data_IF_293929760425
#
_entry.id   IF_293929760425
#
_cell.length_a   1.000
_cell.length_b   1.000
_cell.length_c   1.000
_cell.angle_alpha   90.00
_cell.angle_beta   90.00
_cell.angle_gamma   90.00
#
_symmetry.space_group_name_H-M   'P 1'
#
loop_
_entity.id
_entity.type
_entity.pdbx_description
1 polymer ?
#
# COMPACT_ATOMS: atom_id res chain seq x y z
N UNK A 1 -0.56 26.97 -1.05
CA UNK A 1 -1.93 26.70 -0.85
C UNK A 1 -2.84 26.73 -2.11
N UNK A 2 -3.04 27.44 -3.08
CA UNK A 2 -3.27 26.84 -4.80
C UNK A 2 -2.58 26.09 -5.10
N UNK A 3 -1.41 25.77 -5.65
CA UNK A 3 -0.76 24.37 -6.08
C UNK A 3 -1.36 22.93 -5.36
N UNK A 4 -1.24 23.19 -4.14
CA UNK A 4 -1.43 21.68 -3.53
C UNK A 4 -3.46 21.34 -4.23
N UNK A 5 -4.07 22.75 -4.33
CA UNK A 5 -5.49 22.05 -4.51
C UNK A 5 -5.55 21.74 -6.11
N UNK A 6 -4.32 22.55 -6.91
CA UNK A 6 -4.48 22.01 -7.97
C UNK A 6 -4.52 20.91 -8.33
N UNK A 7 -3.31 20.31 -8.03
CA UNK A 7 -2.65 18.95 -7.76
C UNK A 7 -3.80 17.68 -7.27
N UNK A 8 -4.36 18.16 -6.86
CA UNK A 8 -5.48 17.63 -6.05
C UNK A 8 -6.78 17.19 -6.92
N UNK A 9 -7.08 18.28 -6.97
CA UNK A 9 -8.46 18.37 -8.39
C UNK A 9 -7.46 17.59 -9.56
N UNK A 10 -6.51 17.56 -10.10
CA UNK A 10 -5.86 16.65 -11.14
C UNK A 10 -6.06 15.44 -11.16
N UNK A 11 -5.05 14.73 -10.25
CA UNK A 11 -5.51 13.38 -9.75
C UNK A 11 -6.60 12.86 -9.27
N UNK A 12 -8.19 14.02 -9.24
CA UNK A 12 -9.22 13.18 -8.58
C UNK A 12 -9.74 12.85 -9.90
N UNK A 13 -9.41 13.57 -11.02
CA UNK A 13 -10.26 13.42 -12.59
C UNK A 13 -9.75 11.86 -13.00
N UNK A 14 -8.31 11.35 -12.37
CA UNK A 14 -7.72 10.05 -13.17
C UNK A 14 -8.72 8.79 -12.38
N UNK A 15 -8.65 7.59 -13.50
CA UNK A 15 -9.45 6.12 -12.74
C UNK A 15 -8.29 5.41 -12.73
N UNK A 16 -8.18 3.96 -12.85
CA UNK A 16 -7.41 3.26 -12.66
C UNK A 16 -6.61 2.95 -13.59
N UNK A 17 -7.21 2.74 -15.45
CA UNK A 17 -5.79 2.77 -16.40
C UNK A 17 -5.23 4.57 -16.34
N UNK A 18 -5.47 5.68 -16.15
CA UNK A 18 -4.87 6.63 -15.91
C UNK A 18 -3.71 6.58 -14.77
N UNK A 19 -4.10 6.05 -13.66
CA UNK A 19 -3.36 5.56 -12.56
C UNK A 19 -2.25 4.73 -13.10
N UNK A 20 -2.20 3.70 -13.70
CA UNK A 20 -1.27 2.80 -14.28
C UNK A 20 -0.42 3.65 -15.58
N UNK A 21 -1.02 4.68 -15.99
CA UNK A 21 -0.44 5.26 -17.12
C UNK A 21 0.85 6.31 -16.12
N UNK A 22 0.24 6.64 -15.10
CA UNK A 22 0.81 8.02 -14.55
C UNK A 22 2.14 7.13 -13.47
N UNK A 23 2.12 5.71 -13.34
CA UNK A 23 3.07 4.73 -12.46
C UNK A 23 4.09 4.52 -13.32
N UNK A 24 3.74 4.17 -14.93
CA UNK A 24 4.39 4.62 -15.78
C UNK A 24 5.73 5.32 -15.87
N UNK A 25 4.78 6.73 -16.05
CA UNK A 25 5.66 7.73 -16.49
C UNK A 25 6.32 8.34 -15.14
N UNK A 26 6.10 7.89 -13.49
CA UNK A 26 6.90 8.29 -12.71
C UNK A 26 7.92 7.22 -12.49
N UNK A 27 7.74 5.80 -12.82
CA UNK A 27 8.90 4.80 -12.99
C UNK A 27 9.69 5.25 -13.70
N UNK A 28 9.73 5.81 -15.26
CA UNK A 28 10.40 6.61 -16.18
C UNK A 28 11.14 7.89 -15.88
N UNK A 29 10.30 8.56 -14.75
CA UNK A 29 10.92 10.06 -14.17
C UNK A 29 10.28 10.47 -15.28
N UNK A 30 9.14 10.84 -16.10
CA UNK A 30 8.40 11.31 -16.94
C UNK A 30 7.10 12.31 -16.59
N UNK A 31 7.63 12.87 -15.28
CA UNK A 31 6.09 13.69 -14.68
C UNK A 31 6.58 14.96 -14.84
N UNK A 32 6.88 15.84 -16.03
CA UNK A 32 7.30 17.18 -15.83
C UNK A 32 6.45 18.27 -14.97
N UNK A 33 5.29 18.05 -15.38
CA UNK A 33 3.97 18.86 -14.12
C UNK A 33 4.23 18.66 -12.70
N UNK A 34 4.73 17.94 -12.68
CA UNK A 34 4.95 17.25 -11.36
C UNK A 34 6.05 17.76 -10.35
N UNK A 35 5.50 18.70 -9.22
CA UNK A 35 7.24 18.35 -8.07
C UNK A 35 7.82 17.18 -8.12
N UNK A 36 8.88 17.03 -7.79
CA UNK A 36 9.57 15.91 -7.42
C UNK A 36 8.69 15.39 -6.25
N UNK A 37 8.72 13.91 -5.86
CA UNK A 37 7.93 12.72 -5.17
C UNK A 37 5.79 13.32 -5.41
N UNK A 38 5.73 14.58 -5.72
CA UNK A 38 4.53 14.48 -5.25
C UNK A 38 3.39 13.42 -6.56
N UNK A 39 3.90 13.14 -7.72
CA UNK A 39 3.25 12.44 -8.65
C UNK A 39 2.81 10.91 -7.96
N UNK A 40 3.35 10.51 -6.81
CA UNK A 40 3.64 9.57 -6.23
C UNK A 40 3.26 9.58 -5.17
N UNK A 41 3.10 10.45 -4.45
CA UNK A 41 2.24 10.79 -2.74
C UNK A 41 1.26 10.37 -3.76
N UNK A 42 0.24 11.63 -4.82
CA UNK A 42 -0.98 11.58 -5.15
C UNK A 42 -1.65 10.47 -5.51
N UNK A 43 -0.77 9.58 -6.59
CA UNK A 43 -1.04 8.46 -7.39
C UNK A 43 -1.65 7.64 -5.89
N UNK A 44 -0.49 7.19 -4.93
CA UNK A 44 -0.98 6.09 -3.96
C UNK A 44 -2.26 6.54 -3.14
N UNK A 45 -2.33 7.79 -2.30
CA UNK A 45 -3.65 8.51 -2.28
C UNK A 45 -5.04 7.89 -3.15
N UNK A 46 -4.94 8.46 -4.38
CA UNK A 46 -5.95 8.19 -5.35
C UNK A 46 -6.52 6.71 -5.78
N UNK A 47 -5.23 6.01 -5.56
CA UNK A 47 -5.62 4.52 -5.69
C UNK A 47 -6.44 4.11 -4.42
N UNK A 48 -6.04 4.52 -3.42
CA UNK A 48 -6.76 3.52 -1.95
C UNK A 48 -8.13 4.48 -2.51
N UNK A 49 -8.33 5.76 -2.63
CA UNK A 49 -9.89 6.46 -3.10
C UNK A 49 -10.84 6.00 -3.77
N UNK A 50 -9.77 5.15 -5.12
CA UNK A 50 -10.50 4.26 -5.73
C UNK A 50 -11.45 3.37 -5.43
N UNK A 51 -10.98 2.91 -4.36
CA UNK A 51 -11.21 1.46 -4.00
C UNK A 51 -12.06 1.84 -2.83
N UNK A 52 -12.50 3.06 -2.90
CA UNK A 52 -13.50 3.70 -2.04
C UNK A 52 -13.37 3.72 -0.24
N UNK A 53 -11.83 3.71 -0.43
CA UNK A 53 -11.84 4.11 1.71
C UNK A 53 -11.68 5.46 1.32
N UNK A 54 -12.23 6.12 2.93
CA UNK A 54 -11.30 7.52 3.03
C UNK A 54 -9.98 8.11 3.11
N UNK A 55 -9.79 8.87 2.64
CA UNK A 55 -8.79 9.21 2.59
C UNK A 55 -8.29 10.98 3.27
N UNK A 56 -7.32 11.24 3.49
CA UNK A 56 -6.96 12.97 3.42
C UNK A 56 -5.98 13.11 2.47
N UNK A 57 -6.04 14.07 1.29
CA UNK A 57 -5.06 14.62 1.16
C UNK A 57 -3.85 15.24 1.74
N UNK A 58 -2.58 15.49 1.04
CA UNK A 58 -1.31 15.83 1.83
C UNK A 58 -1.57 17.05 2.18
N UNK A 59 -1.08 17.58 3.95
CA UNK A 59 -1.36 18.07 4.96
C UNK A 59 -0.42 18.57 5.38
N UNK A 60 -0.36 19.74 6.39
CA UNK A 60 0.51 20.39 7.24
C UNK A 60 -0.29 20.11 8.34
N UNK A 61 0.37 19.75 9.63
CA UNK A 61 0.45 19.78 11.26
C UNK A 61 1.03 20.99 11.61
N UNK A 62 0.22 21.94 12.34
CA UNK A 62 0.74 23.43 12.87
C UNK A 62 0.27 23.32 13.99
N UNK A 63 1.42 23.86 14.82
CA UNK A 63 1.75 24.14 16.51
C UNK A 63 2.01 25.25 16.81
N UNK A 64 1.62 26.23 17.67
CA UNK A 64 1.78 27.42 17.95
C UNK A 64 2.20 28.30 16.21
N UNK A 65 0.96 28.35 15.38
CA UNK A 65 1.27 28.72 14.03
C UNK A 65 2.19 28.57 13.57
N UNK A 66 3.13 27.32 14.25
CA UNK A 66 4.40 26.80 12.75
C UNK A 66 3.97 25.63 12.38
N UNK A 67 4.69 25.14 11.32
CA UNK A 67 4.24 23.53 11.13
C UNK A 67 5.55 22.81 11.28
N UNK A 68 5.15 22.08 11.81
CA UNK A 68 6.15 21.55 12.11
C UNK A 68 5.92 19.74 11.89
N UNK A 69 5.06 19.58 11.44
CA UNK A 69 5.19 18.36 9.93
C UNK A 69 4.37 18.64 8.90
N UNK A 70 5.06 17.73 7.85
CA UNK A 70 4.05 17.77 6.88
C UNK A 70 3.94 16.12 6.08
N UNK A 71 2.69 15.78 6.00
CA UNK A 71 2.05 14.52 6.51
C UNK A 71 1.69 13.91 4.80
N UNK A 72 2.16 13.37 3.92
CA UNK A 72 2.06 12.77 2.74
C UNK A 72 0.12 12.55 2.34
N UNK A 73 -0.25 11.98 3.37
CA UNK A 73 -1.59 11.73 3.39
C UNK A 73 -2.10 11.05 4.88
N UNK A 74 -3.25 10.75 4.59
CA UNK A 74 -3.70 9.57 5.61
C UNK A 74 -4.76 8.80 4.98
N UNK A 75 -4.83 7.68 5.50
CA UNK A 75 -5.94 6.40 4.73
C UNK A 75 -6.81 5.88 6.09
N UNK A 76 -7.92 5.75 5.95
CA UNK A 76 -9.11 4.91 6.76
C UNK A 76 -9.30 3.80 6.42
N UNK A 77 -8.92 2.73 6.42
CA UNK A 77 -9.76 1.46 6.18
C UNK A 77 -10.17 0.23 6.93
N UNK A 78 -10.79 -0.55 6.88
CA UNK A 78 -11.58 -1.60 7.69
C UNK A 78 -11.05 -1.36 9.34
N UNK A 79 -11.03 0.22 9.72
CA UNK A 79 -11.19 0.61 11.51
C UNK A 79 -9.30 1.23 11.51
N UNK A 80 -9.13 0.66 10.81
CA UNK A 80 -7.31 1.26 10.72
C UNK A 80 -7.16 3.09 10.65
N UNK A 81 -6.04 3.42 11.10
CA UNK A 81 -5.70 4.71 10.90
C UNK A 81 -4.88 5.22 10.85
N UNK A 82 -4.44 5.45 9.18
CA UNK A 82 -3.20 5.22 8.77
C UNK A 82 -2.58 6.98 8.43
N UNK A 83 -1.25 6.59 8.76
CA UNK A 83 -0.44 7.41 8.21
C UNK A 83 0.31 7.27 7.02
N UNK A 84 0.20 7.69 5.87
CA UNK A 84 1.70 8.21 4.59
C UNK A 84 2.72 8.24 4.83
N UNK A 85 3.54 8.25 4.40
CA UNK A 85 4.91 8.76 3.88
C UNK A 85 5.57 8.06 2.58
N UNK A 86 5.55 8.89 1.89
CA UNK A 86 6.01 8.33 0.74
C UNK A 86 7.18 8.87 0.42
N UNK A 87 8.26 8.15 -0.51
CA UNK A 87 9.37 8.45 -1.00
C UNK A 87 9.93 7.58 -2.32
N UNK A 88 9.46 9.23 -3.49
CA UNK A 88 10.10 8.36 -4.86
C UNK A 88 11.93 9.16 -4.95
N UNK A 89 12.65 8.13 -4.78
CA UNK A 89 13.73 7.74 -5.05
C UNK A 89 14.16 7.13 -6.00
N UNK A 90 15.45 7.01 -6.57
CA UNK A 90 16.47 5.70 -7.49
C UNK A 90 16.86 5.02 -6.24
N UNK A 91 16.98 5.65 -5.42
CA UNK A 91 17.91 4.53 -4.27
C UNK A 91 16.89 4.34 -3.47
N UNK A 92 17.76 3.00 -2.61
CA UNK A 92 16.63 2.23 -1.90
C UNK A 92 16.87 3.16 -0.44
N UNK A 93 15.42 3.13 0.35
CA UNK A 93 15.65 4.11 1.66
C UNK A 93 16.45 3.32 3.00
N UNK A 94 16.89 4.44 3.65
CA UNK A 94 17.51 4.58 4.72
C UNK A 94 16.32 4.26 5.79
N UNK A 95 17.07 4.27 7.19
CA UNK A 95 16.30 4.35 8.33
C UNK A 95 15.96 5.62 8.38
N UNK A 96 15.83 6.70 8.14
CA UNK A 96 15.31 7.83 8.10
C UNK A 96 14.04 8.25 8.10
N UNK A 97 13.45 7.37 7.10
CA UNK A 97 11.93 7.80 6.75
C UNK A 97 11.38 6.78 7.84
N UNK A 98 11.97 6.18 8.06
CA UNK A 98 11.03 5.30 8.92
C UNK A 98 11.22 5.50 10.51
N UNK A 99 11.89 6.52 10.89
CA UNK A 99 12.81 7.26 12.00
C UNK A 99 11.66 8.77 11.99
N UNK A 100 11.76 9.55 10.59
CA UNK A 100 10.69 10.46 10.62
C UNK A 100 8.97 10.00 11.17
N UNK A 101 8.85 8.95 10.51
CA UNK A 101 7.11 8.10 10.38
C UNK A 101 7.13 8.05 11.84
N UNK A 102 7.88 7.10 12.37
CA UNK A 102 7.42 7.02 14.31
C UNK A 102 7.50 8.18 15.05
N UNK A 103 8.28 9.33 14.78
CA UNK A 103 8.39 10.14 15.47
C UNK A 103 6.85 11.17 15.37
N UNK A 104 6.69 10.69 14.25
CA UNK A 104 5.01 11.53 13.80
C UNK A 104 3.87 10.91 14.65
N UNK A 105 4.21 9.31 14.67
CA UNK A 105 2.64 9.06 14.77
C UNK A 105 3.05 8.63 16.69
N UNK A 106 4.02 9.47 17.41
CA UNK A 106 4.33 9.25 18.80
C UNK A 106 3.64 10.40 19.35
N UNK A 107 2.80 11.37 18.31
CA UNK A 107 2.12 12.37 18.62
C UNK A 107 0.64 12.09 18.25
N UNK A 108 0.68 10.69 18.19
CA UNK A 108 -0.88 10.60 17.31
C UNK A 108 -1.37 9.50 18.89
N UNK A 109 -2.95 9.10 18.54
CA UNK A 109 -3.68 8.08 19.12
C UNK A 109 -2.70 6.53 19.15
N UNK A 110 -2.58 5.83 19.83
CA UNK A 110 -1.58 4.68 20.02
C UNK A 110 -2.12 3.67 18.81
N UNK A 111 -3.45 3.70 18.44
CA UNK A 111 -3.46 2.85 17.68
C UNK A 111 -3.68 3.52 15.87
N UNK A 112 -2.99 4.48 15.61
CA UNK A 112 -2.53 5.04 14.46
C UNK A 112 -1.33 4.37 14.24
N UNK A 113 -1.52 4.03 13.12
CA UNK A 113 -0.25 2.82 12.40
C UNK A 113 0.35 4.04 11.01
N UNK A 114 1.80 3.85 10.59
CA UNK A 114 2.46 4.22 9.87
C UNK A 114 2.26 3.34 8.57
N UNK A 115 2.15 3.97 7.01
CA UNK A 115 2.64 3.36 5.99
C UNK A 115 3.83 4.00 5.29
N UNK A 116 4.71 3.28 5.08
CA UNK A 116 5.83 4.15 3.87
C UNK A 116 5.64 3.42 2.80
N UNK A 117 5.51 4.21 1.50
CA UNK A 117 5.86 3.79 0.28
C UNK A 117 6.77 3.99 -0.30
N UNK A 118 8.12 3.02 -0.81
CA UNK A 118 9.03 3.46 -1.89
C UNK A 118 8.89 3.04 -3.02
N UNK A 119 9.15 3.56 -3.78
CA UNK A 119 9.42 3.10 -5.91
C UNK A 119 11.12 1.59 -5.75
N UNK A 120 11.70 2.19 -5.37
CA UNK A 120 12.67 1.32 -5.03
C UNK A 120 13.34 0.53 -4.00
N UNK A 121 12.20 0.55 -2.84
CA UNK A 121 12.15 -0.20 -1.52
C UNK A 121 12.98 0.38 -0.94
N UNK A 122 14.20 -0.60 0.14
CA UNK A 122 14.67 -0.17 1.52
C UNK A 122 15.94 -1.12 2.00
N UNK A 123 16.98 -0.28 2.69
CA UNK A 123 17.74 -1.09 2.83
C UNK A 123 17.84 -2.02 3.97
N UNK A 124 18.78 -2.94 4.02
CA UNK A 124 18.50 -3.83 4.82
C UNK A 124 18.59 -3.43 6.17
N UNK A 125 19.51 -2.25 6.99
CA UNK A 125 18.95 -1.42 8.08
C UNK A 125 17.33 -0.82 8.46
N UNK A 126 17.01 -0.84 7.22
CA UNK A 126 15.41 0.05 7.38
C UNK A 126 14.79 -1.24 7.68
N UNK A 127 14.94 -2.17 6.99
CA UNK A 127 14.18 -3.65 7.22
C UNK A 127 14.43 -4.45 8.28
N UNK A 128 14.86 -4.22 8.82
CA UNK A 128 15.43 -4.67 10.17
C UNK A 128 14.93 -3.67 11.24
N UNK A 129 15.05 -2.36 11.31
CA UNK A 129 14.82 -1.03 11.85
C UNK A 129 12.89 -1.32 12.29
N UNK A 130 12.23 -1.59 10.68
CA UNK A 130 10.84 -1.38 10.89
C UNK A 130 10.28 -2.93 11.64
N UNK A 131 11.15 -3.37 11.90
CA UNK A 131 10.81 -5.21 12.67
C UNK A 131 10.65 -4.65 14.12
N UNK A 132 11.57 -3.47 14.59
CA UNK A 132 11.89 -3.19 15.94
C UNK A 132 11.07 -2.10 16.18
N UNK A 133 10.54 -1.13 15.46
CA UNK A 133 9.59 0.50 16.04
C UNK A 133 8.49 0.03 16.56
N UNK A 134 8.17 -1.03 17.32
CA UNK A 134 7.09 -1.65 18.46
C UNK A 134 7.40 -0.35 19.35
N UNK A 135 5.92 0.59 19.73
CA UNK A 135 4.92 -0.15 19.65
C UNK A 135 4.22 0.05 18.41
N UNK A 136 5.25 0.79 17.97
CA UNK A 136 4.72 1.79 16.94
C UNK A 136 4.40 1.01 15.17
N UNK A 137 3.24 0.53 14.80
CA UNK A 137 3.56 -0.55 13.56
C UNK A 137 3.63 0.43 12.47
N UNK A 138 4.65 -0.11 11.58
CA UNK A 138 4.98 0.83 10.44
C UNK A 138 5.19 -0.45 9.48
N UNK A 139 4.41 -0.36 8.02
CA UNK A 139 4.72 -0.92 7.07
C UNK A 139 5.06 -0.42 6.10
N UNK A 140 5.84 -1.31 5.45
CA UNK A 140 6.46 -0.98 4.36
C UNK A 140 6.23 -1.77 2.48
N UNK A 141 5.95 -0.79 2.13
CA UNK A 141 5.29 -0.93 0.99
C UNK A 141 6.70 -0.77 -0.23
N UNK A 142 6.88 -1.80 -1.38
CA UNK A 142 7.84 -1.73 -2.24
C UNK A 142 7.41 -1.56 -3.67
N UNK A 143 7.91 -1.05 -4.83
CA UNK A 143 7.13 -0.71 -6.16
C UNK A 143 6.88 -1.87 -6.55
N UNK A 144 7.24 -2.80 -6.43
CA UNK A 144 6.69 -4.12 -7.33
C UNK A 144 5.15 -5.05 -6.64
N UNK A 145 4.81 -4.37 -5.26
CA UNK A 145 3.88 -4.69 -4.04
C UNK A 145 3.03 -3.41 -4.69
N UNK A 146 3.41 -1.79 -5.01
CA UNK A 146 2.35 -1.14 -5.66
C UNK A 146 1.94 -1.15 -7.02
N UNK A 147 3.18 -2.00 -7.70
CA UNK A 147 2.43 -2.31 -9.50
C UNK A 147 1.83 -3.10 -9.57
N UNK A 148 1.84 -4.20 -8.32
CA UNK A 148 0.86 -5.44 -8.00
C UNK A 148 -0.41 -4.78 -7.92
N UNK A 149 -0.89 -4.35 -6.96
CA UNK A 149 -1.51 -3.75 -6.25
C UNK A 149 -2.70 -2.45 -7.69
N UNK A 150 -1.75 -1.36 -8.13
CA UNK A 150 -2.49 -0.80 -9.44
C UNK A 150 -2.53 -1.73 -10.42
N UNK A 151 -2.16 -3.25 -10.67
CA UNK A 151 -2.69 -3.74 -12.13
C UNK A 151 -4.02 -4.66 -10.99
N UNK A 152 -4.16 -4.74 -10.18
CA UNK A 152 -5.44 -5.68 -9.62
C UNK A 152 -6.76 -4.62 -9.18
N UNK A 153 -6.34 -3.43 -8.93
CA UNK A 153 -6.91 -2.41 -8.39
C UNK A 153 -7.67 -2.70 -6.64
N UNK A 154 -6.24 -3.34 -5.98
CA UNK A 154 -6.91 -3.69 -4.52
C UNK A 154 -5.66 -3.02 -3.86
N UNK A 155 -5.54 -1.80 -3.41
CA UNK A 155 -4.67 -1.29 -2.29
C UNK A 155 -5.28 -1.66 -1.37
N UNK A 156 -6.87 -1.70 -0.64
CA UNK A 156 -7.81 -1.37 0.65
C UNK A 156 -7.52 -3.00 0.92
N UNK A 157 -7.68 -3.92 0.23
CA UNK A 157 -7.37 -5.26 0.49
C UNK A 157 -6.43 -5.88 1.22
N UNK A 158 -5.09 -5.43 0.28
CA UNK A 158 -3.95 -5.81 0.17
C UNK A 158 -3.19 -4.93 1.75
N UNK A 159 -3.49 -3.80 2.00
CA UNK A 159 -3.26 -3.13 3.43
C UNK A 159 -3.88 -3.99 4.49
N UNK A 160 -5.50 -4.13 4.26
CA UNK A 160 -5.93 -4.81 5.27
C UNK A 160 -5.02 -6.47 5.54
N UNK A 161 -4.62 -7.14 4.53
CA UNK A 161 -3.72 -8.13 4.39
C UNK A 161 -2.45 -8.24 5.10
N UNK A 162 -1.38 -7.02 4.58
CA UNK A 162 -0.82 -6.82 5.19
C UNK A 162 -0.65 -6.61 6.59
N UNK A 163 -1.44 -6.02 7.13
CA UNK A 163 -1.78 -5.10 8.52
C UNK A 163 -1.85 -6.89 9.37
N UNK A 164 -3.13 -7.83 8.62
CA UNK A 164 -3.26 -8.83 9.91
C UNK A 164 -2.15 -9.70 9.55
N UNK A 165 -0.71 -10.18 8.51
CA UNK A 165 0.30 -10.38 8.58
C UNK A 165 1.49 -10.30 9.28
N UNK A 166 0.86 -8.82 9.47
CA UNK A 166 1.93 -7.83 11.06
C UNK A 166 1.55 -8.42 11.97
N UNK A 167 0.37 -8.46 12.54
CA UNK A 167 -0.27 -8.76 13.70
C UNK A 167 0.02 -10.02 13.68
N UNK A 168 0.08 -11.15 13.20
CA UNK A 168 0.14 -12.63 13.17
C UNK A 168 1.55 -13.13 13.45
N UNK A 169 2.39 -12.44 13.19
CA UNK A 169 3.61 -12.43 12.30
C UNK A 169 4.54 -11.53 12.35
N UNK A 170 4.85 -10.54 13.28
CA UNK A 170 5.41 -9.54 13.50
C UNK A 170 6.21 -8.69 12.13
N UNK A 171 6.24 -9.00 11.15
CA UNK A 171 6.30 -8.82 9.54
C UNK A 171 5.84 -7.40 9.09
N UNK A 172 6.65 -6.57 9.04
CA UNK A 172 6.33 -5.24 8.32
C UNK A 172 6.20 -4.86 6.90
N UNK A 173 7.14 -5.78 6.47
CA UNK A 173 7.64 -5.99 5.06
C UNK A 173 6.79 -7.48 3.94
N UNK A 174 6.04 -7.37 4.74
CA UNK A 174 5.65 -8.65 4.29
C UNK A 174 4.94 -8.83 2.51
N UNK A 175 5.47 -8.79 2.09
CA UNK A 175 4.94 -8.93 0.27
C UNK A 175 3.66 -10.11 0.02
N UNK A 176 2.76 -9.16 -0.17
CA UNK A 176 1.29 -9.18 -0.77
C UNK A 176 1.31 -10.42 -1.93
N UNK A 177 1.97 -10.45 -2.64
CA UNK A 177 2.55 -11.02 -3.92
C UNK A 177 2.29 -12.66 -3.77
N UNK A 178 2.64 -13.06 -2.70
CA UNK A 178 3.12 -14.44 -2.40
C UNK A 178 1.71 -15.19 -2.05
N UNK A 179 0.79 -14.57 -1.29
CA UNK A 179 -0.42 -14.88 -1.38
C UNK A 179 -1.19 -15.60 -3.14
N UNK A 180 -0.82 -14.78 -3.92
CA UNK A 180 -1.74 -15.01 -5.13
C UNK A 180 -0.68 -16.47 -5.69
N UNK A 181 1.14 -16.74 -5.58
CA UNK A 181 1.36 -17.72 -5.81
C UNK A 181 0.59 -19.33 -5.14
N UNK A 182 0.71 -18.84 -3.97
CA UNK A 182 -0.09 -19.97 -2.96
C UNK A 182 -1.66 -20.12 -3.92
N UNK A 183 -2.54 -19.03 -4.16
CA UNK A 183 -3.46 -19.13 -4.40
C UNK A 183 -3.91 -19.90 -5.74
N UNK A 184 -2.99 -19.48 -6.45
CA UNK A 184 -2.82 -20.02 -8.13
C UNK A 184 -2.79 -21.79 -8.05
N UNK A 185 -2.03 -22.51 -7.19
CA UNK A 185 -0.97 -23.63 -6.59
C UNK A 185 -2.14 -24.34 -6.10
N UNK A 186 -3.02 -23.69 -5.09
CA UNK A 186 -4.46 -24.57 -4.37
C UNK A 186 -5.50 -24.70 -5.83
N UNK A 187 -5.63 -23.35 -6.95
CA UNK A 187 -6.35 -24.06 -7.67
C UNK A 187 -6.06 -24.91 -8.71
N UNK A 188 -4.93 -24.67 -9.47
CA UNK A 188 -3.92 -25.65 -9.82
C UNK A 188 -3.96 -27.19 -9.77
N UNK A 189 -4.12 -27.48 -7.98
CA UNK A 189 -4.47 -28.68 -6.93
C UNK A 189 -5.82 -29.65 -7.81
N UNK A 190 -6.69 -28.27 -7.38
CA UNK A 190 -8.58 -28.68 -7.50
C UNK A 190 -8.60 -28.74 -8.74
N UNK A 191 -7.87 -28.37 -9.88
CA UNK A 191 -7.80 -28.86 -11.03
C UNK A 191 -7.60 -30.05 -11.38
N UNK A 192 -6.49 -30.34 -10.71
CA UNK A 192 -5.63 -31.84 -11.13
C UNK A 192 -6.54 -32.61 -10.08
N UNK A 193 -7.30 -32.67 -9.13
CA UNK A 193 -7.52 -33.27 -8.26
C UNK A 193 -9.60 -33.75 -8.72
N UNK A 194 -10.27 -33.04 -9.59
CA UNK A 194 -11.24 -32.56 -10.26
C UNK A 194 -11.49 -33.22 -11.37
N UNK A 195 -9.70 -33.54 -12.24
CA UNK A 195 -10.31 -35.01 -13.34
C UNK A 195 -9.57 -35.70 -12.32
N UNK A 196 -9.56 -36.08 -11.22
CA UNK A 196 -9.72 -37.72 -11.11
C UNK A 196 -10.78 -37.99 -10.27
N UNK A 197 -11.46 -37.35 -9.89
CA UNK A 197 -13.21 -37.82 -9.40
C UNK A 197 -14.04 -38.28 -9.94
N UNK A 198 -13.64 -37.96 -11.82
CA UNK A 198 -14.71 -38.14 -12.70
C UNK A 198 -15.13 -39.36 -13.09
N UNK A 199 -14.33 -40.33 -12.49
CA UNK A 199 -14.04 -41.93 -13.31
C UNK A 199 -14.68 -42.99 -12.58
N UNK A 200 -15.38 -43.04 -11.32
CA UNK A 200 -15.85 -43.45 -10.11
C UNK A 200 -16.98 -43.40 -9.51
N UNK A 201 -18.41 -43.45 -10.29
CA UNK A 201 -19.31 -43.63 -9.97
C UNK A 201 -20.66 -43.26 -10.86
N UNK A 202 -20.73 -44.72 -11.39
CA UNK A 202 -21.95 -44.75 -12.51
C UNK A 202 -22.68 -46.21 -12.04
N UNK A 203 -23.76 -46.09 -10.78
CA UNK A 203 -24.70 -46.99 -10.58
C UNK A 203 -26.11 -46.04 -9.81
N UNK A 204 -27.68 -46.29 -10.51
CA UNK A 204 -28.39 -46.24 -10.51
C UNK A 204 -29.24 -46.47 -9.48
N UNK A 205 -29.76 -46.36 -8.48
CA UNK A 205 -30.78 -46.63 -7.57
C UNK A 205 -31.93 -46.62 -7.91
N UNK A 206 -32.71 -47.42 -8.02
CA UNK A 206 -34.20 -46.65 -8.68
C UNK A 206 -34.70 -47.41 -6.93
N UNK A 207 -35.55 -46.20 -6.31
CA UNK A 207 -36.51 -46.10 -5.72
C UNK A 207 -37.94 -46.66 -6.28
N UNK A 208 -38.62 -47.67 -6.12
CA UNK A 208 -40.03 -48.00 -5.96
C UNK A 208 -39.87 -48.94 -4.20
#
# INVERSE_FOLDING_TARGET
MARSQEYEARIQQLNWPDLKKLWVAICEGQTPDWPDGRAFEYLILRAFQLNGVEIRWPFSVKLNKEIVEQIDGTVYVGGLSCLIECKDSREAKSIEVISKLRNQLLRRHGAAIGLVFSRNGYTGPALTLAQFVAPQTILLWNGEEIAHCLARETFAEALILKYRRHIEQGIADYDIRVEEIVGRRILSLKDRLMLRCCSVCSHPIHYL
#
